data_IF_673623894760
#
_entry.id   IF_673623894760
#
_cell.length_a   1.000
_cell.length_b   1.000
_cell.length_c   1.000
_cell.angle_alpha   90.00
_cell.angle_beta   90.00
_cell.angle_gamma   90.00
#
_symmetry.space_group_name_H-M   'P 1'
#
loop_
_entity.id
_entity.type
_entity.pdbx_description
1 polymer ?
#
# COMPACT_ATOMS: atom_id res chain seq x y z
N UNK A 1 8.62 47.72 2.29
CA UNK A 1 9.12 46.99 1.16
C UNK A 1 7.56 46.51 0.48
N UNK A 2 7.64 45.85 -0.52
CA UNK A 2 6.34 45.24 -1.31
C UNK A 2 6.89 44.47 -2.28
N UNK A 3 6.09 43.83 -2.41
CA UNK A 3 5.91 42.49 -3.79
C UNK A 3 5.53 43.65 -4.99
N UNK A 4 6.30 43.29 -6.18
CA UNK A 4 5.84 43.23 -7.31
C UNK A 4 5.96 41.99 -8.52
N UNK A 5 4.76 42.02 -9.21
CA UNK A 5 4.70 40.94 -9.74
C UNK A 5 4.41 41.60 -11.06
N UNK A 6 5.76 41.26 -12.56
CA UNK A 6 4.97 41.80 -13.30
C UNK A 6 5.22 40.67 -14.56
N UNK A 7 4.07 40.79 -15.38
CA UNK A 7 3.71 40.19 -16.65
C UNK A 7 4.64 40.33 -17.57
N UNK A 8 5.18 39.23 -18.32
CA UNK A 8 6.13 39.29 -19.11
C UNK A 8 5.86 38.31 -20.05
N UNK A 9 6.30 38.62 -21.46
CA UNK A 9 5.90 37.93 -23.04
C UNK A 9 7.10 36.80 -22.96
N UNK A 10 6.66 35.42 -22.95
CA UNK A 10 7.63 34.39 -23.59
C UNK A 10 7.70 34.15 -25.09
N UNK A 11 9.36 33.82 -25.18
CA UNK A 11 8.93 34.07 -27.08
C UNK A 11 8.51 32.30 -27.40
N UNK A 12 8.84 31.46 -26.41
CA UNK A 12 8.16 29.71 -26.91
C UNK A 12 7.06 29.42 -26.22
N UNK A 13 6.09 29.32 -26.90
CA UNK A 13 4.78 28.62 -26.17
C UNK A 13 5.68 27.57 -24.97
N UNK A 14 4.83 27.06 -24.22
CA UNK A 14 4.71 25.64 -23.30
C UNK A 14 4.44 23.99 -23.94
N UNK A 15 5.82 23.71 -23.51
CA UNK A 15 5.33 22.13 -24.77
C UNK A 15 5.01 20.67 -23.70
N UNK A 16 4.55 21.32 -22.11
CA UNK A 16 4.11 20.48 -21.50
C UNK A 16 2.82 20.19 -21.14
N UNK A 17 1.97 20.48 -22.94
CA UNK A 17 0.60 19.82 -22.88
C UNK A 17 0.15 19.00 -22.38
N UNK A 18 -0.92 18.83 -21.53
CA UNK A 18 -1.78 17.69 -20.87
C UNK A 18 -2.09 16.80 -22.37
N UNK A 19 -2.12 15.12 -22.39
CA UNK A 19 -2.43 14.80 -23.22
C UNK A 19 -4.13 14.51 -23.85
N UNK A 20 -4.20 14.41 -24.82
CA UNK A 20 -5.75 14.30 -25.43
C UNK A 20 -6.11 13.48 -25.13
N UNK A 21 -5.35 12.18 -25.14
CA UNK A 21 -6.38 10.93 -25.47
C UNK A 21 -5.43 9.57 -24.75
N UNK A 22 -6.17 8.87 -24.24
CA UNK A 22 -5.38 7.87 -23.56
C UNK A 22 -5.79 6.24 -24.81
N UNK A 23 -4.48 5.65 -25.06
CA UNK A 23 -4.70 4.58 -25.81
C UNK A 23 -4.09 3.64 -25.38
N UNK A 24 -4.84 2.02 -25.54
CA UNK A 24 -4.68 0.91 -25.18
C UNK A 24 -3.79 0.65 -26.09
N UNK A 25 -2.59 -0.36 -25.53
CA UNK A 25 -1.78 -0.76 -26.65
C UNK A 25 -1.59 -2.37 -26.08
N UNK A 26 -0.86 -3.37 -27.00
CA UNK A 26 -1.09 -4.53 -26.28
C UNK A 26 0.84 -4.94 -27.52
N UNK A 27 1.33 -5.34 -25.52
CA UNK A 27 2.71 -5.75 -25.75
C UNK A 27 3.30 -6.99 -25.75
N UNK A 28 3.46 -7.64 -27.29
CA UNK A 28 3.81 -9.54 -26.62
C UNK A 28 5.29 -9.55 -26.52
N UNK A 29 5.34 -10.43 -25.75
CA UNK A 29 7.02 -10.43 -25.08
C UNK A 29 6.46 -11.66 -25.05
N UNK A 30 7.86 -12.54 -24.93
CA UNK A 30 8.27 -13.88 -24.02
C UNK A 30 9.21 -13.82 -23.03
N UNK A 31 9.13 -13.92 -22.17
CA UNK A 31 10.23 -14.57 -20.91
C UNK A 31 10.37 -15.55 -20.58
N UNK A 32 11.45 -16.31 -20.14
CA UNK A 32 11.99 -18.00 -19.97
C UNK A 32 11.09 -18.78 -21.00
N UNK A 33 10.67 -18.41 -21.70
CA UNK A 33 9.84 -19.27 -22.50
C UNK A 33 8.24 -19.44 -22.33
N UNK A 34 7.99 -18.03 -21.40
CA UNK A 34 6.95 -18.49 -21.05
C UNK A 34 5.90 -17.26 -21.59
N UNK A 35 4.55 -16.99 -22.42
CA UNK A 35 3.83 -15.64 -22.85
C UNK A 35 3.63 -14.40 -21.37
N UNK A 36 4.34 -13.34 -22.16
CA UNK A 36 4.05 -12.42 -20.79
C UNK A 36 3.43 -11.11 -21.34
N UNK A 37 2.58 -11.41 -22.65
CA UNK A 37 1.92 -10.36 -23.35
C UNK A 37 0.96 -9.78 -22.16
N UNK A 38 0.89 -8.64 -22.45
CA UNK A 38 -0.13 -7.84 -21.93
C UNK A 38 -0.38 -6.12 -22.64
N UNK A 39 -1.79 -5.78 -22.00
CA UNK A 39 -2.21 -4.94 -22.55
C UNK A 39 -1.32 -3.68 -21.50
N UNK A 40 -1.17 -2.95 -22.22
CA UNK A 40 -0.36 -1.49 -21.50
C UNK A 40 -1.17 -0.45 -21.92
N UNK A 41 -1.17 0.84 -21.58
CA UNK A 41 -1.60 2.66 -21.92
C UNK A 41 -0.61 3.08 -22.38
N UNK A 42 -0.76 3.97 -23.18
CA UNK A 42 -0.02 5.20 -23.48
C UNK A 42 -1.07 6.63 -23.90
N UNK A 43 -0.31 7.72 -23.32
CA UNK A 43 -1.20 8.88 -23.85
C UNK A 43 -0.91 9.47 -25.32
N UNK A 44 -1.38 10.29 -26.08
CA UNK A 44 -1.31 10.17 -27.20
C UNK A 44 -1.72 11.90 -27.61
N UNK A 45 -1.33 12.53 -28.86
CA UNK A 45 -1.40 13.89 -28.63
C UNK A 45 -1.33 14.80 -27.37
N UNK A 46 -0.97 16.21 -27.44
CA UNK A 46 -0.71 17.06 -26.42
C UNK A 46 -1.34 18.03 -26.46
N UNK A 47 -1.93 18.59 -25.71
CA UNK A 47 -2.97 19.92 -25.94
C UNK A 47 -1.86 21.06 -26.75
N UNK A 48 -1.79 22.21 -27.19
CA UNK A 48 -1.22 23.19 -27.95
C UNK A 48 -1.34 24.33 -26.32
N UNK A 49 -0.32 24.80 -26.57
CA UNK A 49 -0.52 26.09 -25.08
C UNK A 49 -0.01 27.41 -25.31
N UNK A 50 -0.91 28.49 -26.31
CA UNK A 50 -0.52 29.66 -26.81
C UNK A 50 -0.18 30.08 -25.86
N UNK A 51 -0.46 30.46 -24.58
CA UNK A 51 -0.38 31.80 -23.80
C UNK A 51 1.06 31.69 -23.63
N UNK A 52 1.66 32.97 -24.14
CA UNK A 52 2.81 33.00 -23.77
C UNK A 52 3.06 34.36 -22.62
N UNK A 53 2.61 33.69 -21.49
CA UNK A 53 2.76 34.92 -20.23
C UNK A 53 4.06 34.04 -19.16
N UNK A 54 4.89 35.29 -18.70
CA UNK A 54 5.53 34.91 -17.44
C UNK A 54 4.80 36.18 -16.54
N UNK A 55 5.43 35.64 -15.16
CA UNK A 55 5.21 36.54 -14.16
C UNK A 55 6.94 36.43 -13.41
N UNK A 56 7.25 37.85 -13.37
CA UNK A 56 8.78 38.03 -12.91
C UNK A 56 8.43 38.35 -11.02
N UNK A 57 8.36 37.75 -10.31
CA UNK A 57 8.49 38.28 -9.08
C UNK A 57 9.46 38.49 -8.44
N UNK A 58 9.34 39.82 -8.02
CA UNK A 58 10.53 40.73 -7.41
C UNK A 58 10.15 41.36 -5.70
N UNK A 59 11.46 41.67 -5.46
CA UNK A 59 10.97 42.70 -4.03
C UNK A 59 11.59 43.80 -4.14
N UNK A 60 11.07 44.76 -3.83
CA UNK A 60 11.46 46.37 -4.27
C UNK A 60 11.21 47.05 -2.47
N UNK A 61 12.34 48.16 -2.17
CA UNK A 61 12.52 48.46 -1.33
C UNK A 61 13.11 49.97 -1.67
N UNK A 62 11.83 51.07 -1.84
CA UNK A 62 12.51 52.63 -1.42
C UNK A 62 12.88 52.90 -0.54
N UNK A 63 13.52 54.20 -0.17
CA UNK A 63 14.31 54.50 0.45
C UNK A 63 15.12 56.21 0.24
N UNK A 64 14.89 56.83 0.80
CA UNK A 64 16.14 57.90 0.86
C UNK A 64 17.61 58.27 1.07
N UNK A 65 18.19 58.79 0.36
CA UNK A 65 19.65 59.11 0.06
C UNK A 65 19.98 60.38 -0.14
N UNK A 66 20.43 61.42 0.51
CA UNK A 66 20.51 62.95 0.34
C UNK A 66 18.80 63.37 -0.04
N UNK A 67 18.20 63.43 -0.02
CA UNK A 67 16.70 63.96 -0.38
C UNK A 67 16.42 63.25 -2.11
N UNK A 68 16.92 62.75 -2.25
CA UNK A 68 16.42 61.78 -3.60
C UNK A 68 15.92 60.18 -2.71
N UNK A 69 14.99 60.01 -3.64
CA UNK A 69 14.37 58.65 -4.00
C UNK A 69 15.18 57.45 -4.60
N UNK A 70 15.17 56.72 -3.47
CA UNK A 70 16.22 55.33 -4.26
C UNK A 70 15.67 54.00 -4.16
N UNK A 71 15.60 53.05 -5.01
CA UNK A 71 15.14 51.90 -4.89
C UNK A 71 15.85 50.72 -5.19
N UNK A 72 16.19 49.75 -4.31
CA UNK A 72 16.82 48.51 -4.11
C UNK A 72 15.66 47.51 -5.06
N UNK A 73 15.91 46.70 -5.86
CA UNK A 73 15.55 45.68 -6.62
C UNK A 73 15.93 44.31 -6.64
N UNK A 74 14.91 43.42 -5.95
CA UNK A 74 15.60 41.82 -5.92
C UNK A 74 14.69 40.83 -6.41
N UNK A 75 15.45 40.50 -7.52
CA UNK A 75 14.15 39.37 -8.41
C UNK A 75 14.30 38.14 -7.52
N UNK A 76 13.07 37.49 -7.68
CA UNK A 76 12.83 36.25 -6.54
C UNK A 76 13.03 35.11 -7.76
N UNK A 77 12.33 35.18 -8.57
CA UNK A 77 11.93 34.05 -9.42
C UNK A 77 10.87 34.39 -10.35
N UNK A 78 10.94 33.90 -11.69
CA UNK A 78 10.20 33.86 -12.95
C UNK A 78 9.49 32.52 -13.15
N UNK A 79 7.88 32.65 -13.27
CA UNK A 79 7.43 31.54 -12.91
C UNK A 79 6.65 31.43 -14.30
N UNK A 80 6.20 30.61 -15.58
CA UNK A 80 5.22 30.98 -16.40
C UNK A 80 3.80 30.72 -16.22
N UNK A 81 2.94 30.94 -17.43
CA UNK A 81 1.59 31.07 -16.82
C UNK A 81 1.01 29.54 -16.55
N UNK A 82 1.61 28.96 -17.52
CA UNK A 82 1.24 27.07 -17.20
C UNK A 82 1.98 26.33 -15.84
N UNK A 83 2.78 26.87 -15.31
CA UNK A 83 3.33 26.44 -14.15
C UNK A 83 2.63 26.70 -12.80
N UNK A 84 2.20 27.64 -12.99
CA UNK A 84 0.63 28.56 -12.02
C UNK A 84 -0.68 27.31 -12.41
N UNK A 85 -0.84 27.84 -13.46
CA UNK A 85 -2.09 26.56 -14.00
C UNK A 85 -2.28 25.46 -13.57
N UNK A 86 -1.21 24.63 -13.89
CA UNK A 86 -1.42 23.43 -13.59
C UNK A 86 -0.69 23.07 -12.12
N UNK A 87 -0.60 24.18 -10.88
CA UNK A 87 -0.42 24.37 -9.82
C UNK A 87 0.85 23.22 -9.18
N UNK A 88 2.23 23.44 -10.36
CA UNK A 88 3.00 22.81 -10.25
C UNK A 88 4.15 24.18 -9.20
N UNK A 89 3.64 25.58 -9.57
CA UNK A 89 4.55 26.20 -8.76
C UNK A 89 4.68 26.27 -7.44
N UNK A 90 5.67 26.14 -6.70
CA UNK A 90 5.69 26.52 -4.85
C UNK A 90 6.61 27.59 -5.03
N UNK A 91 6.38 28.54 -3.90
CA UNK A 91 7.25 29.66 -3.75
C UNK A 91 8.42 28.99 -2.72
N UNK A 92 8.60 28.15 -1.98
CA UNK A 92 9.44 27.27 -1.66
C UNK A 92 10.58 26.71 -3.00
N UNK A 93 9.69 26.13 -3.06
CA UNK A 93 10.47 24.90 -4.25
C UNK A 93 11.86 26.21 -5.05
N UNK A 94 11.08 27.30 -5.78
CA UNK A 94 11.38 28.29 -6.83
C UNK A 94 11.86 29.43 -6.41
N UNK A 95 12.13 29.63 -4.89
CA UNK A 95 12.40 31.19 -4.75
C UNK A 95 13.18 31.25 -3.39
N UNK A 96 12.79 29.87 -2.24
CA UNK A 96 13.72 29.76 -0.89
C UNK A 96 15.20 30.68 -0.89
N UNK A 97 16.12 29.95 -2.17
CA UNK A 97 17.62 30.61 -2.23
C UNK A 97 17.39 31.84 -2.28
N UNK A 98 16.57 32.51 -3.22
CA UNK A 98 16.87 33.58 -3.40
C UNK A 98 15.88 34.75 -2.43
N UNK A 99 15.27 34.36 -2.13
CA UNK A 99 14.12 34.76 -0.69
C UNK A 99 15.10 34.93 0.74
N UNK A 100 15.72 34.05 1.06
CA UNK A 100 16.87 34.10 1.67
C UNK A 100 18.13 34.68 1.94
N UNK A 101 18.52 35.06 0.94
CA UNK A 101 19.56 35.78 0.31
C UNK A 101 19.18 37.35 0.47
N UNK A 102 17.79 37.71 0.04
CA UNK A 102 17.36 39.20 0.16
C UNK A 102 16.77 39.75 1.48
N UNK A 103 16.44 38.22 2.21
CA UNK A 103 16.22 38.69 3.94
C UNK A 103 17.67 39.15 4.26
N UNK A 104 18.90 38.60 4.09
CA UNK A 104 19.49 38.83 4.97
C UNK A 104 20.13 40.33 4.24
N UNK A 105 20.38 40.46 2.82
CA UNK A 105 20.67 41.83 2.27
C UNK A 105 19.13 42.90 3.26
N UNK A 106 18.32 42.80 3.26
CA UNK A 106 17.45 43.71 4.05
C UNK A 106 17.12 43.77 5.55
N UNK A 107 18.50 42.44 6.05
CA UNK A 107 18.15 42.52 7.25
C UNK A 107 16.35 42.73 8.56
N UNK A 108 15.57 41.42 7.09
CA UNK A 108 14.48 40.72 8.08
C UNK A 108 14.53 39.51 8.00
N UNK A 109 13.30 39.09 8.51
CA UNK A 109 13.14 37.81 8.38
C UNK A 109 12.65 36.87 7.59
N UNK A 110 13.17 36.24 6.67
CA UNK A 110 12.65 35.72 5.51
C UNK A 110 11.13 35.76 5.84
N UNK A 111 10.19 35.20 6.51
CA UNK A 111 8.74 34.86 6.42
C UNK A 111 8.35 36.10 6.19
N UNK A 112 8.31 37.20 6.71
CA UNK A 112 8.13 38.51 6.23
C UNK A 112 7.62 38.36 4.22
N UNK A 113 9.29 38.01 3.92
CA UNK A 113 9.29 37.84 2.49
C UNK A 113 8.17 37.01 1.73
N UNK A 114 7.69 35.77 2.64
CA UNK A 114 7.28 34.43 1.77
C UNK A 114 5.53 35.19 1.91
N UNK A 115 5.53 36.00 2.72
CA UNK A 115 3.85 36.64 3.35
C UNK A 115 3.62 37.86 2.36
N UNK A 116 4.89 38.54 1.79
CA UNK A 116 4.71 39.63 1.18
C UNK A 116 4.10 38.88 -0.59
N UNK A 117 5.25 37.55 -1.05
CA UNK A 117 4.63 37.62 -2.01
C UNK A 117 3.38 36.71 -2.27
N UNK A 118 3.28 35.37 -0.97
CA UNK A 118 2.13 34.61 -1.13
C UNK A 118 1.00 35.89 -1.48
N UNK A 119 0.59 36.74 -0.79
CA UNK A 119 -0.45 37.94 -0.74
C UNK A 119 -0.72 38.05 -1.95
N UNK A 120 0.40 38.52 -2.87
CA UNK A 120 0.29 38.56 -4.30
C UNK A 120 0.20 37.77 -5.21
N UNK A 121 0.92 36.52 -5.17
CA UNK A 121 1.01 35.83 -5.99
C UNK A 121 -0.12 34.72 -6.22
N UNK A 122 -0.54 34.29 -4.93
CA UNK A 122 -2.37 33.32 -4.65
C UNK A 122 -3.27 33.84 -5.18
N UNK A 123 -3.60 35.08 -4.94
CA UNK A 123 -5.10 35.62 -5.65
C UNK A 123 -4.59 35.84 -7.08
N UNK A 124 -3.70 35.45 -7.67
CA UNK A 124 -3.56 35.75 -9.43
C UNK A 124 -3.66 33.98 -10.11
N UNK A 125 -2.83 33.00 -8.76
CA UNK A 125 -2.56 31.89 -9.00
C UNK A 125 -4.20 30.72 -9.40
N UNK A 126 -4.97 31.68 -8.48
CA UNK A 126 -6.00 30.96 -7.95
C UNK A 126 -6.81 31.07 -9.41
N UNK A 127 -6.88 32.89 -9.74
CA UNK A 127 -7.85 32.98 -10.99
C UNK A 127 -7.47 32.47 -11.83
N UNK A 128 -6.21 32.12 -11.99
CA UNK A 128 -5.08 31.15 -13.51
C UNK A 128 -5.72 30.04 -13.37
N UNK A 129 -5.91 29.30 -11.94
CA UNK A 129 -6.00 27.56 -12.37
C UNK A 129 -7.59 27.86 -12.32
N UNK A 130 -8.40 28.90 -11.80
CA UNK A 130 -10.20 28.59 -12.17
C UNK A 130 -10.21 28.73 -13.82
N UNK A 131 -9.74 29.19 -14.59
CA UNK A 131 -9.54 29.51 -15.53
C UNK A 131 -9.00 28.37 -16.69
N UNK A 132 -8.29 27.98 -16.26
CA UNK A 132 -7.82 26.93 -16.86
C UNK A 132 -8.06 25.32 -16.30
N UNK A 133 -9.17 25.30 -15.32
CA UNK A 133 -9.85 24.53 -14.72
C UNK A 133 -11.03 24.45 -16.15
N UNK A 134 -11.51 25.28 -16.27
CA UNK A 134 -12.22 25.61 -17.26
C UNK A 134 -12.31 24.85 -18.72
N UNK A 135 -11.04 24.65 -19.23
CA UNK A 135 -10.24 24.45 -20.51
C UNK A 135 -10.47 23.09 -20.76
N UNK A 136 -10.52 22.44 -22.12
CA UNK A 136 -10.72 21.21 -22.53
C UNK A 136 -9.36 20.71 -22.43
N UNK A 137 -8.40 21.21 -22.14
CA UNK A 137 -7.31 20.66 -21.83
C UNK A 137 -6.92 20.02 -19.87
N UNK A 138 -7.65 20.67 -19.54
CA UNK A 138 -7.95 20.21 -17.68
C UNK A 138 -9.03 19.24 -17.55
N UNK A 139 -9.82 19.29 -18.04
CA UNK A 139 -11.03 18.47 -18.20
C UNK A 139 -10.94 17.17 -18.82
N UNK A 140 -9.93 16.98 -19.99
CA UNK A 140 -9.37 16.19 -20.60
C UNK A 140 -8.32 15.22 -19.73
N UNK A 141 -7.33 15.88 -18.85
CA UNK A 141 -6.51 15.38 -18.11
C UNK A 141 -7.02 15.09 -17.16
N UNK A 142 -8.15 15.35 -16.75
CA UNK A 142 -8.99 14.74 -14.98
C UNK A 142 -9.85 13.72 -15.64
N UNK A 143 -10.03 13.42 -17.12
CA UNK A 143 -10.83 12.86 -17.35
C UNK A 143 -9.72 11.21 -17.36
N UNK A 144 -8.98 11.71 -18.01
CA UNK A 144 -7.68 10.34 -18.13
C UNK A 144 -7.41 9.80 -16.42
N UNK A 145 -6.58 11.13 -15.84
CA UNK A 145 -6.85 10.71 -14.48
C UNK A 145 -7.38 9.76 -13.28
N UNK A 146 -8.57 9.94 -13.79
CA UNK A 146 -9.86 9.11 -13.47
C UNK A 146 -9.42 7.73 -13.65
N UNK A 147 -9.50 7.43 -14.97
CA UNK A 147 -10.02 6.26 -15.67
C UNK A 147 -8.32 5.72 -15.04
N UNK A 148 -7.48 6.48 -15.05
CA UNK A 148 -6.01 5.66 -14.62
C UNK A 148 -5.97 5.23 -13.04
N UNK A 149 -6.69 5.96 -12.17
CA UNK A 149 -7.02 5.71 -10.75
C UNK A 149 -8.09 3.75 -10.58
N UNK A 150 -8.92 4.63 -11.49
CA UNK A 150 -9.93 3.33 -11.49
C UNK A 150 -9.35 1.78 -11.79
N UNK A 151 -8.25 2.14 -13.03
CA UNK A 151 -7.73 0.72 -13.71
C UNK A 151 -6.81 0.46 -12.07
N UNK A 152 -5.73 1.46 -11.91
CA UNK A 152 -4.53 1.00 -10.45
C UNK A 152 -5.90 0.34 -9.25
N UNK A 153 -6.80 0.91 -9.23
CA UNK A 153 -7.77 0.40 -7.89
C UNK A 153 -8.48 -1.35 -8.05
N UNK A 154 -8.77 -1.05 -9.48
CA UNK A 154 -9.52 -2.44 -10.55
C UNK A 154 -8.51 -3.62 -10.07
N UNK A 155 -6.85 -3.13 -10.86
CA UNK A 155 -6.36 -4.18 -11.06
C UNK A 155 -5.70 -4.48 -9.27
N UNK A 156 -5.42 -3.68 -8.27
CA UNK A 156 -5.36 -3.79 -7.15
C UNK A 156 -6.08 -5.30 -6.31
N UNK A 157 -7.50 -4.85 -6.64
CA UNK A 157 -8.56 -5.58 -5.75
C UNK A 157 -8.68 -7.28 -6.48
N UNK A 158 -8.02 -6.80 -8.02
CA UNK A 158 -8.21 -8.10 -8.86
C UNK A 158 -7.17 -9.27 -8.27
N UNK A 159 -6.01 -8.63 -8.41
CA UNK A 159 -4.40 -9.13 -7.49
C UNK A 159 -4.89 -9.49 -6.25
N UNK A 160 -5.40 -8.68 -5.54
CA UNK A 160 -6.10 -9.14 -4.07
C UNK A 160 -6.55 -10.37 -4.13
N UNK A 161 -7.98 -10.50 -4.78
CA UNK A 161 -8.86 -11.35 -4.54
C UNK A 161 -8.38 -12.70 -5.33
N UNK A 162 -7.19 -12.88 -6.25
CA UNK A 162 -6.60 -13.94 -6.57
C UNK A 162 -4.93 -14.41 -6.01
N UNK A 163 -5.19 -13.33 -5.16
CA UNK A 163 -3.27 -13.38 -4.91
C UNK A 163 -2.31 -13.51 -6.03
N UNK A 164 -2.26 -12.70 -6.98
CA UNK A 164 -1.36 -12.20 -7.59
C UNK A 164 -0.55 -11.02 -7.47
N UNK A 165 0.72 -10.86 -7.56
CA UNK A 165 1.56 -9.89 -7.13
C UNK A 165 1.95 -9.06 -8.42
N UNK A 166 1.79 -9.45 -9.69
CA UNK A 166 2.42 -9.25 -10.93
C UNK A 166 1.11 -8.51 -11.60
N UNK A 167 1.41 -8.75 -13.10
CA UNK A 167 0.45 -7.96 -14.56
C UNK A 167 -0.39 -8.83 -14.54
N UNK A 168 -0.94 -9.97 -14.09
CA UNK A 168 -1.91 -11.01 -14.72
C UNK A 168 -3.43 -10.35 -14.69
N UNK A 169 -3.38 -9.06 -14.21
CA UNK A 169 -4.41 -8.39 -14.35
C UNK A 169 -4.65 -7.70 -16.13
N UNK A 170 -3.88 -6.88 -16.60
CA UNK A 170 -2.94 -6.52 -17.51
C UNK A 170 -3.31 -7.90 -18.66
N UNK A 171 -2.93 -9.01 -18.41
CA UNK A 171 -2.95 -10.11 -19.48
C UNK A 171 -4.68 -10.22 -20.03
N UNK A 172 -5.70 -9.77 -18.78
CA UNK A 172 -7.05 -10.33 -18.80
C UNK A 172 -7.48 -8.44 -19.87
N UNK A 173 -7.07 -7.82 -18.93
CA UNK A 173 -8.41 -6.38 -18.72
C UNK A 173 -7.02 -4.94 -19.54
N UNK A 174 -7.69 -4.47 -20.22
CA UNK A 174 -7.06 -3.15 -20.39
C UNK A 174 -7.79 -1.95 -19.42
N UNK A 175 -6.41 -1.15 -19.71
CA UNK A 175 -6.66 0.69 -18.73
C UNK A 175 -8.58 1.10 -18.29
N UNK A 176 -9.02 0.45 -19.42
CA UNK A 176 -10.32 1.01 -19.07
C UNK A 176 -11.00 0.41 -18.96
N UNK A 177 -10.99 -0.85 -18.05
CA UNK A 177 -11.51 -2.22 -17.48
C UNK A 177 -12.21 -3.35 -18.30
N UNK A 178 -11.87 -3.35 -20.12
CA UNK A 178 -12.74 -3.94 -20.74
C UNK A 178 -11.85 -5.20 -21.00
N UNK A 179 -12.32 -6.39 -20.73
CA UNK A 179 -12.11 -7.63 -20.76
C UNK A 179 -11.27 -7.95 -22.14
N UNK A 180 -10.23 -8.24 -22.12
CA UNK A 180 -9.77 -8.25 -24.02
C UNK A 180 -9.69 -9.97 -23.96
N UNK A 181 -9.41 -10.82 -23.17
CA UNK A 181 -8.62 -12.18 -22.84
C UNK A 181 -9.21 -12.83 -22.25
N UNK A 182 -10.74 -13.24 -22.81
CA UNK A 182 -12.11 -14.32 -21.05
C UNK A 182 -11.02 -15.75 -21.57
N UNK A 183 -10.57 -15.91 -21.93
CA UNK A 183 -10.06 -17.37 -21.93
C UNK A 183 -8.83 -17.52 -20.88
N UNK A 184 -8.01 -16.35 -21.04
CA UNK A 184 -6.83 -16.32 -19.75
C UNK A 184 -7.42 -16.26 -18.81
N UNK A 185 -8.68 -15.43 -18.72
CA UNK A 185 -9.10 -15.06 -17.28
C UNK A 185 -9.90 -16.23 -16.46
N UNK A 186 -11.02 -17.23 -17.63
CA UNK A 186 -11.27 -18.48 -17.04
C UNK A 186 -10.25 -19.45 -16.63
N UNK A 187 -8.59 -19.21 -16.99
CA UNK A 187 -7.72 -20.25 -16.91
C UNK A 187 -7.20 -20.04 -15.46
N UNK A 188 -6.89 -18.11 -15.07
CA UNK A 188 -6.40 -18.13 -13.60
C UNK A 188 -7.41 -18.47 -12.49
N UNK A 189 -9.23 -17.78 -13.18
CA UNK A 189 -9.78 -18.79 -11.76
C UNK A 189 -10.45 -20.16 -11.33
N UNK A 190 -9.96 -20.74 -12.65
CA UNK A 190 -9.91 -22.34 -12.48
C UNK A 190 -8.68 -22.51 -11.73
N UNK A 191 -7.33 -21.87 -12.10
CA UNK A 191 -6.04 -22.17 -11.41
C UNK A 191 -6.33 -22.03 -10.07
N UNK A 192 -7.15 -20.73 -9.71
CA UNK A 192 -7.34 -20.56 -8.33
C UNK A 192 -8.11 -21.57 -7.47
N UNK A 193 -9.36 -21.74 -7.86
CA UNK A 193 -10.34 -23.04 -7.36
C UNK A 193 -9.58 -23.81 -7.58
N UNK A 194 -9.01 -24.65 -8.12
CA UNK A 194 -8.08 -25.86 -7.62
C UNK A 194 -6.95 -25.87 -6.68
N UNK A 195 -6.41 -24.55 -6.41
CA UNK A 195 -5.77 -23.91 -5.46
C UNK A 195 -5.91 -24.03 -4.03
N UNK A 196 -7.45 -23.47 -3.92
CA UNK A 196 -8.24 -23.43 -2.96
C UNK A 196 -8.57 -24.59 -2.33
N UNK A 197 -9.39 -25.55 -3.60
CA UNK A 197 -10.15 -26.75 -3.40
C UNK A 197 -8.41 -27.88 -2.30
N UNK A 198 -7.39 -27.98 -3.49
CA UNK A 198 -6.27 -28.51 -2.76
C UNK A 198 -5.77 -27.92 -1.57
N UNK A 199 -5.69 -26.69 -1.24
CA UNK A 199 -5.31 -26.15 0.33
C UNK A 199 -6.78 -26.97 1.58
N UNK A 200 -7.56 -26.51 0.95
CA UNK A 200 -8.75 -27.00 2.05
C UNK A 200 -8.87 -28.14 2.19
N UNK A 201 -8.91 -29.15 1.19
CA UNK A 201 -8.16 -30.76 1.28
C UNK A 201 -7.19 -30.88 2.13
N UNK A 202 -5.72 -30.39 2.19
CA UNK A 202 -4.60 -30.56 2.68
C UNK A 202 -4.94 -30.39 4.17
N UNK A 203 -5.25 -29.00 4.36
CA UNK A 203 -5.81 -28.51 5.87
C UNK A 203 -6.48 -29.70 6.36
N UNK A 204 -7.90 -30.36 5.22
CA UNK A 204 -8.80 -31.43 6.29
C UNK A 204 -7.96 -32.56 6.81
N UNK A 205 -7.16 -32.88 5.84
CA UNK A 205 -6.56 -33.93 6.18
C UNK A 205 -5.15 -33.68 7.21
N UNK A 206 -4.64 -32.70 7.75
CA UNK A 206 -3.59 -32.26 8.33
C UNK A 206 -4.58 -32.82 9.65
N UNK A 207 -6.13 -31.70 9.80
CA UNK A 207 -6.42 -31.50 11.14
C UNK A 207 -7.47 -32.97 11.40
N UNK A 208 -7.51 -33.89 10.42
CA UNK A 208 -7.83 -35.43 10.57
C UNK A 208 -6.87 -36.02 10.77
N UNK A 209 -5.28 -35.86 10.89
CA UNK A 209 -4.32 -36.58 11.59
C UNK A 209 -3.85 -35.84 12.60
N UNK A 210 -4.29 -34.37 12.82
CA UNK A 210 -3.91 -33.85 14.33
C UNK A 210 -4.65 -34.11 15.39
N UNK A 211 -5.97 -34.50 14.71
CA UNK A 211 -7.08 -35.05 15.86
C UNK A 211 -6.92 -36.65 16.12
N UNK A 212 -6.86 -36.87 15.23
CA UNK A 212 -6.81 -38.78 15.55
C UNK A 212 -5.34 -39.08 15.84
N UNK A 213 -4.39 -37.87 16.08
CA UNK A 213 -2.54 -37.61 16.82
C UNK A 213 -2.97 -37.72 18.44
N UNK A 214 -4.04 -36.63 18.61
CA UNK A 214 -4.47 -36.08 19.28
C UNK A 214 -5.25 -37.37 20.34
N UNK A 215 -5.95 -37.94 19.70
CA UNK A 215 -7.17 -38.74 20.37
C UNK A 215 -6.25 -40.29 21.02
N UNK A 216 -5.19 -40.19 20.10
CA UNK A 216 -4.34 -41.56 20.42
C UNK A 216 -3.39 -41.38 21.46
N UNK A 217 -2.64 -40.05 21.54
CA UNK A 217 -1.81 -39.57 23.05
C UNK A 217 -3.06 -39.83 23.76
N UNK A 218 -4.18 -38.93 23.78
CA UNK A 218 -5.20 -38.83 24.97
C UNK A 218 -5.17 -40.31 25.56
N UNK A 219 -5.68 -41.25 24.51
CA UNK A 219 -6.00 -42.87 24.89
C UNK A 219 -4.83 -43.71 25.82
N UNK A 220 -3.56 -43.06 25.27
CA UNK A 220 -2.41 -43.61 25.85
C UNK A 220 -1.92 -43.15 27.32
N UNK A 221 -2.39 -42.20 27.55
CA UNK A 221 -1.54 -41.33 28.69
C UNK A 221 -2.93 -42.06 30.11
N UNK A 222 -4.06 -42.22 29.90
CA UNK A 222 -5.10 -41.93 30.38
C UNK A 222 -4.80 -44.02 30.77
N UNK A 223 -4.74 -44.39 30.13
CA UNK A 223 -4.46 -45.90 30.54
C UNK A 223 -2.84 -46.27 31.10
N UNK A 224 -1.86 -45.46 30.96
CA UNK A 224 -0.49 -45.14 31.72
C UNK A 224 -0.82 -45.18 33.48
N UNK A 225 -1.39 -43.99 33.52
CA UNK A 225 -1.49 -43.64 35.07
C UNK A 225 -2.84 -44.51 35.78
N UNK A 226 -3.62 -45.22 35.26
CA UNK A 226 -4.61 -45.60 35.87
C UNK A 226 -3.83 -47.03 36.28
N UNK A 227 -3.02 -47.84 35.32
CA UNK A 227 -2.15 -49.06 35.64
C UNK A 227 -1.67 -48.78 36.64
N UNK A 228 -0.86 -47.81 36.61
CA UNK A 228 0.03 -47.56 37.64
C UNK A 228 -0.54 -47.33 39.09
N UNK A 229 -1.44 -46.35 39.05
CA UNK A 229 -2.41 -46.58 40.48
C UNK A 229 -2.62 -47.47 41.29
N UNK A 230 -3.49 -48.57 39.84
CA UNK A 230 -3.71 -49.86 40.60
C UNK A 230 -2.62 -50.88 41.13
N UNK A 231 -1.36 -50.81 40.22
CA UNK A 231 -0.27 -51.41 40.98
C UNK A 231 0.20 -50.64 42.62
N UNK A 232 0.06 -49.58 42.21
CA UNK A 232 0.42 -49.33 43.85
C UNK A 232 -0.53 -49.66 44.50
N UNK A 233 -2.04 -49.33 45.09
CA UNK A 233 -3.01 -50.05 45.82
C UNK A 233 -2.68 -51.26 45.79
N UNK A 234 -2.72 -52.27 44.91
CA UNK A 234 -2.33 -53.77 45.12
C UNK A 234 -1.18 -53.77 45.96
N UNK A 235 -0.34 -53.37 45.54
CA UNK A 235 1.03 -53.07 46.24
C UNK A 235 0.64 -53.10 47.87
N UNK A 236 0.19 -51.80 48.59
CA UNK A 236 -0.07 -51.40 49.25
C UNK A 236 -0.73 -52.40 49.83
N UNK A 237 -2.03 -52.72 49.37
CA UNK A 237 -2.98 -53.90 49.93
C UNK A 237 -2.19 -55.40 50.38
N UNK A 238 -1.43 -55.75 48.99
CA UNK A 238 -0.58 -56.95 49.33
C UNK A 238 0.25 -57.00 50.54
N UNK A 239 1.07 -55.77 50.73
CA UNK A 239 1.77 -55.32 51.83
C UNK A 239 1.17 -55.63 53.49
N UNK A 240 -0.28 -54.75 53.67
CA UNK A 240 -0.76 -55.32 54.90
C UNK A 240 -1.51 -56.67 54.89
N UNK A 241 -1.84 -57.22 54.17
CA UNK A 241 -2.42 -58.54 54.28
C UNK A 241 -1.64 -59.84 54.19
N UNK A 242 -0.07 -59.65 54.41
CA UNK A 242 0.96 -60.46 53.58
C UNK A 242 0.55 -61.18 55.32
N UNK A 243 0.79 -62.55 55.64
CA UNK A 243 1.01 -63.39 56.48
C UNK A 243 2.22 -62.70 57.33
N UNK A 244 3.14 -62.25 56.91
CA UNK A 244 4.59 -61.46 57.63
C UNK A 244 4.08 -60.49 58.36
N UNK A 245 3.28 -59.99 58.17
CA UNK A 245 2.97 -58.07 58.89
C UNK A 245 1.57 -58.61 59.74
N UNK A 246 1.06 -59.88 59.65
CA UNK A 246 0.05 -60.11 60.56
C UNK A 246 0.21 -61.70 61.43
N UNK A 247 1.06 -61.57 62.28
CA UNK A 247 1.81 -62.81 62.43
C UNK A 247 -0.09 -62.87 63.35
N UNK A 248 -0.31 -64.25 63.62
CA UNK A 248 -1.45 -65.10 64.21
C UNK A 248 -2.79 -64.73 63.99
N UNK A 249 -3.02 -63.75 62.60
CA UNK A 249 -4.43 -63.92 61.85
C UNK A 249 -4.28 -64.71 60.26
N UNK A 250 -5.45 -65.32 60.04
CA UNK A 250 -5.74 -66.05 58.82
C UNK A 250 -5.99 -64.98 57.86
N UNK A 251 -4.97 -64.75 57.21
CA UNK A 251 -4.88 -63.39 56.03
C UNK A 251 -5.59 -64.62 54.49
N UNK A 252 -5.44 -65.98 54.75
CA UNK A 252 -5.59 -66.63 53.45
C UNK A 252 -6.77 -66.17 52.48
N UNK A 253 -8.23 -65.94 53.09
CA UNK A 253 -8.98 -65.81 51.96
C UNK A 253 -8.67 -63.96 51.42
N UNK A 254 -8.53 -63.32 52.26
CA UNK A 254 -7.99 -62.17 51.65
C UNK A 254 -7.24 -61.95 50.89
N UNK A 255 -5.84 -62.73 50.69
CA UNK A 255 -5.09 -62.24 49.66
C UNK A 255 -5.62 -63.25 48.51
N UNK A 256 -6.33 -64.07 48.91
CA UNK A 256 -7.19 -65.11 47.20
C UNK A 256 -7.83 -63.87 46.91
N UNK A 257 -8.55 -63.19 47.66
CA UNK A 257 -9.67 -62.26 47.00
C UNK A 257 -8.60 -60.93 46.20
N UNK A 258 -7.93 -60.13 46.58
CA UNK A 258 -6.98 -59.58 46.47
C UNK A 258 -6.59 -60.22 45.20
N UNK A 259 -5.97 -61.56 45.09
CA UNK A 259 -5.11 -62.24 43.78
C UNK A 259 -6.51 -62.61 42.51
N UNK A 260 -7.28 -62.42 43.32
CA UNK A 260 -8.37 -62.53 41.91
C UNK A 260 -9.09 -60.85 41.72
N UNK A 261 -8.68 -59.98 42.53
CA UNK A 261 -9.03 -58.31 41.82
C UNK A 261 -7.48 -58.11 40.88
N UNK A 262 -6.25 -58.77 41.61
CA UNK A 262 -5.19 -58.13 40.46
C UNK A 262 -5.38 -58.85 39.03
N UNK A 263 -6.24 -60.21 38.76
CA UNK A 263 -6.48 -60.87 37.39
C UNK A 263 -7.10 -59.97 36.62
N UNK A 264 -8.26 -59.48 37.50
CA UNK A 264 -9.31 -58.92 37.07
C UNK A 264 -8.81 -56.99 36.31
N UNK A 265 -8.07 -56.63 37.55
CA UNK A 265 -7.76 -54.83 36.76
C UNK A 265 -6.48 -55.48 35.86
N UNK A 266 -6.01 -56.83 35.23
CA UNK A 266 -4.87 -56.86 34.35
C UNK A 266 -3.40 -56.76 34.76
N UNK A 267 -3.49 -56.63 36.37
CA UNK A 267 -1.73 -56.20 36.95
C UNK A 267 -1.01 -57.78 36.84
#
# INVERSE_FOLDING_TARGET
>A
MYCVIQEIPTKKPDKGGYARELKVEYLQMTIMNQDESHYYYTTKGKFDRPIKKAYKISIHQSYREEGHVKKKQFSICTVNYYDLATGIFSLYDWGDTKIQSTAAALGCNPDVLYDLIAKKIEPLQNTIQAEFQETEEYKTHIKIDQIIAEYRKNKEKWNKKYGFTGNEYDKCYDVFGTLRNPDLLDQFQKQRRQSEEYYQKSRSYQENFYSNYNQYVQSSVEQSDKQEALKAIYRAAAKALHPDANPGKDTTRAMAVLNDLKKQWGL
#
